data_IF_282225214167
#
_entry.id   IF_282225214167
#
_cell.length_a   1.000
_cell.length_b   1.000
_cell.length_c   1.000
_cell.angle_alpha   90.00
_cell.angle_beta   90.00
_cell.angle_gamma   90.00
#
_symmetry.space_group_name_H-M   'P 1'
#
loop_
_entity.id
_entity.type
_entity.pdbx_description
1 polymer ?
#
# COMPACT_ATOMS: atom_id res chain seq x y z
N UNK A 1 0.55 23.21 23.43
CA UNK A 1 2.22 22.06 22.77
C UNK A 1 1.15 21.10 21.42
N UNK A 2 0.99 21.19 20.56
CA UNK A 2 0.42 19.81 19.59
C UNK A 2 1.10 18.68 19.22
N UNK A 3 0.77 17.42 19.72
CA UNK A 3 1.32 16.56 19.79
C UNK A 3 1.58 16.32 18.67
N UNK A 4 3.28 15.64 18.01
CA UNK A 4 3.63 15.50 17.00
C UNK A 4 2.80 14.47 16.11
N UNK A 5 2.29 13.46 16.89
CA UNK A 5 1.24 12.14 16.59
C UNK A 5 -0.17 12.81 15.78
N UNK A 6 -1.03 14.00 16.22
CA UNK A 6 -1.65 14.56 15.28
C UNK A 6 -1.08 14.80 14.19
N UNK A 7 -0.26 15.56 13.77
CA UNK A 7 -0.16 15.14 11.78
C UNK A 7 -0.26 13.87 11.02
N UNK A 8 -0.44 13.00 11.83
CA UNK A 8 -1.23 11.60 10.95
C UNK A 8 -2.52 11.51 10.27
N UNK A 9 -3.55 12.34 10.92
CA UNK A 9 -4.65 12.45 11.11
C UNK A 9 -5.52 13.15 10.20
N UNK A 10 -4.64 14.19 9.74
CA UNK A 10 -5.63 15.33 8.55
C UNK A 10 -4.34 15.31 7.19
N UNK A 11 -2.94 13.92 7.14
CA UNK A 11 -2.83 14.17 5.80
C UNK A 11 -3.52 14.06 4.23
N UNK A 12 -4.53 15.15 3.94
CA UNK A 12 -4.82 15.08 2.71
C UNK A 12 -4.33 14.42 1.69
N UNK A 13 -4.57 13.36 1.37
CA UNK A 13 -3.53 12.68 0.25
C UNK A 13 -3.76 13.34 -1.14
N UNK A 14 -2.41 13.89 -1.80
CA UNK A 14 -2.32 14.84 -2.78
C UNK A 14 -3.45 13.55 -4.33
N UNK A 15 -3.78 14.25 -5.02
CA UNK A 15 -4.89 14.07 -6.17
C UNK A 15 -3.76 14.37 -6.91
N UNK A 16 -3.69 13.15 -7.84
CA UNK A 16 -2.88 13.26 -9.03
C UNK A 16 -3.97 12.77 -10.28
N UNK A 17 -3.69 13.56 -11.45
CA UNK A 17 -4.40 13.83 -12.90
C UNK A 17 -3.49 12.78 -13.47
N UNK A 18 -4.27 11.70 -14.45
CA UNK A 18 -4.29 10.84 -15.31
C UNK A 18 -4.77 11.33 -16.65
N UNK A 19 -4.06 11.87 -17.46
CA UNK A 19 -4.26 11.93 -19.12
C UNK A 19 -4.59 10.66 -19.65
N UNK A 20 -5.70 10.05 -20.00
CA UNK A 20 -5.67 9.09 -21.21
C UNK A 20 -6.42 9.68 -22.53
N UNK A 21 -6.03 8.54 -23.26
CA UNK A 21 -6.70 8.90 -24.55
C UNK A 21 -8.27 8.74 -24.69
N UNK A 22 -8.86 8.26 -23.47
CA UNK A 22 -9.80 8.07 -23.60
C UNK A 22 -11.04 9.55 -22.50
N UNK A 23 -10.17 10.39 -21.77
CA UNK A 23 -10.48 11.23 -20.68
C UNK A 23 -9.44 11.34 -19.94
N UNK A 24 -9.69 12.45 -18.99
CA UNK A 24 -9.01 12.51 -17.72
C UNK A 24 -9.63 11.51 -16.45
N UNK A 25 -8.43 10.79 -15.45
CA UNK A 25 -8.72 10.45 -14.67
C UNK A 25 -8.06 10.77 -13.12
N UNK A 26 -8.96 10.89 -12.19
CA UNK A 26 -8.00 11.90 -10.78
C UNK A 26 -7.96 10.03 -9.83
N UNK A 27 -6.67 10.11 -9.34
CA UNK A 27 -6.39 9.18 -8.36
C UNK A 27 -5.66 9.82 -7.37
N UNK A 28 -5.89 9.38 -6.23
CA UNK A 28 -4.74 9.59 -5.11
C UNK A 28 -3.26 9.30 -5.48
N UNK A 29 -2.42 9.63 -4.64
CA UNK A 29 -0.83 9.37 -5.12
C UNK A 29 -0.84 7.44 -4.72
N UNK A 30 -0.97 7.30 -3.87
CA UNK A 30 -0.97 5.49 -3.71
C UNK A 30 -1.75 5.05 -4.67
N UNK A 31 -3.06 5.19 -5.06
CA UNK A 31 -3.62 4.32 -5.69
C UNK A 31 -2.57 4.30 -7.19
N UNK A 32 -2.36 6.12 -7.89
CA UNK A 32 -1.46 6.08 -8.98
C UNK A 32 -0.22 4.93 -8.73
N UNK A 33 0.87 4.97 -7.42
CA UNK A 33 1.99 4.35 -7.15
C UNK A 33 1.26 2.51 -7.12
N UNK A 34 0.44 2.30 -6.78
CA UNK A 34 -0.52 0.67 -6.48
C UNK A 34 -0.58 -0.15 -8.27
N UNK A 35 -0.90 1.29 -9.34
CA UNK A 35 -1.14 0.83 -10.65
C UNK A 35 0.33 0.79 -11.17
N UNK A 36 1.42 1.46 -10.73
CA UNK A 36 2.76 0.60 -10.79
C UNK A 36 3.38 -0.50 -10.23
N UNK A 37 2.67 -0.96 -9.13
CA UNK A 37 2.70 -2.00 -8.59
C UNK A 37 3.87 -1.76 -7.15
N UNK A 38 3.32 -0.93 -6.60
CA UNK A 38 4.33 -0.40 -5.24
C UNK A 38 3.31 0.08 -4.29
N UNK A 39 4.00 -0.85 -3.32
CA UNK A 39 3.13 -0.97 -2.18
C UNK A 39 4.13 -0.45 -1.01
N UNK A 40 2.78 0.43 -0.36
CA UNK A 40 3.92 1.11 0.86
C UNK A 40 3.50 0.46 2.16
N UNK A 41 4.31 -0.11 3.23
CA UNK A 41 4.12 -0.33 4.79
C UNK A 41 4.64 1.01 5.33
N UNK A 42 4.07 1.74 6.04
CA UNK A 42 4.28 2.91 7.05
C UNK A 42 3.81 3.00 7.97
N UNK A 43 4.85 3.35 9.31
CA UNK A 43 3.97 3.25 10.73
C UNK A 43 3.82 1.82 10.87
N UNK A 44 3.52 1.78 12.62
CA UNK A 44 3.09 0.57 13.34
C UNK A 44 2.43 -0.03 12.53
N UNK A 45 2.13 -2.02 12.39
CA UNK A 45 1.42 -2.67 11.95
C UNK A 45 0.66 -3.09 12.61
N UNK A 46 -0.83 -3.33 12.17
CA UNK A 46 -1.69 -4.24 12.91
C UNK A 46 -2.46 -5.06 12.12
N UNK A 47 -3.63 -6.04 12.29
CA UNK A 47 -4.33 -6.89 11.68
C UNK A 47 -5.21 -5.78 10.28
N UNK A 48 -5.24 -4.78 10.61
CA UNK A 48 -6.37 -3.89 9.68
C UNK A 48 -5.43 -3.49 8.37
N UNK A 49 -4.00 -2.96 8.92
CA UNK A 49 -3.27 -2.70 8.05
C UNK A 49 -2.50 -3.74 7.38
N UNK A 50 -2.15 -4.83 7.69
CA UNK A 50 -1.96 -6.45 7.35
C UNK A 50 -3.04 -7.02 6.41
N UNK A 51 -4.26 -6.69 6.26
CA UNK A 51 -5.67 -7.56 5.93
C UNK A 51 -5.48 -6.38 4.27
N UNK A 52 -5.12 -4.99 4.64
CA UNK A 52 -5.14 -3.99 3.25
C UNK A 52 -4.08 -4.49 2.27
N UNK A 53 -2.85 -4.35 3.12
CA UNK A 53 -1.24 -5.35 2.23
C UNK A 53 -1.56 -6.58 1.60
N UNK A 54 -2.32 -7.46 2.31
CA UNK A 54 -2.48 -8.74 1.44
C UNK A 54 -3.15 -8.77 0.56
N UNK A 55 -4.60 -7.59 0.75
CA UNK A 55 -5.67 -7.47 -0.46
C UNK A 55 -4.48 -6.91 -1.88
N UNK A 56 -4.22 -5.95 -1.38
CA UNK A 56 -2.95 -5.24 -2.76
C UNK A 56 -1.82 -6.25 -2.92
N UNK A 57 -0.98 -7.07 -2.19
CA UNK A 57 -0.61 -8.36 -2.99
C UNK A 57 -0.94 -8.96 -3.65
N UNK A 58 -1.83 -9.39 -3.49
CA UNK A 58 -3.25 -10.96 -4.23
C UNK A 58 -4.04 -9.92 -5.31
N UNK A 59 -3.85 -8.94 -5.52
CA UNK A 59 -4.59 -7.94 -6.23
C UNK A 59 -3.48 -7.47 -7.11
N UNK A 60 -2.48 -7.38 -7.24
CA UNK A 60 -1.42 -7.68 -8.39
C UNK A 60 -0.96 -8.56 -8.22
N UNK A 61 -1.36 -9.66 -8.01
CA UNK A 61 -0.94 -10.96 -8.57
C UNK A 61 -2.08 -11.60 -9.39
N UNK A 62 -3.17 -11.07 -9.32
CA UNK A 62 -4.29 -11.36 -10.18
C UNK A 62 -4.30 -10.34 -11.36
N UNK A 63 -3.68 -9.14 -11.50
CA UNK A 63 -3.51 -8.49 -12.55
C UNK A 63 -2.50 -9.10 -13.43
N UNK A 64 -1.32 -9.52 -12.86
CA UNK A 64 -0.35 -9.87 -13.94
C UNK A 64 0.97 -10.87 -12.65
N UNK A 65 1.03 -12.27 -12.53
CA UNK A 65 1.85 -12.57 -11.55
C UNK A 65 3.02 -12.95 -12.41
N UNK A 66 3.31 -12.30 -13.26
CA UNK A 66 4.59 -12.47 -13.79
C UNK A 66 5.75 -10.92 -13.63
N UNK A 67 5.05 -10.04 -13.32
CA UNK A 67 5.60 -8.65 -13.08
C UNK A 67 5.75 -8.80 -11.74
N UNK A 68 7.09 -7.72 -11.23
CA UNK A 68 7.68 -8.29 -9.68
C UNK A 68 6.33 -6.64 -8.75
N UNK A 69 6.82 -7.04 -7.97
CA UNK A 69 5.99 -6.11 -6.96
C UNK A 69 6.91 -5.13 -6.00
N UNK A 70 7.00 -3.89 -5.84
CA UNK A 70 8.01 -3.28 -5.29
C UNK A 70 7.05 -3.02 -3.69
N UNK A 71 7.76 -3.69 -3.11
CA UNK A 71 7.53 -2.85 -1.65
C UNK A 71 8.67 -2.45 -0.68
N UNK A 72 7.93 -1.06 -0.43
CA UNK A 72 8.65 0.41 0.39
C UNK A 72 7.95 -0.19 1.64
N UNK A 73 9.38 -0.59 3.00
CA UNK A 73 8.93 -0.46 4.17
C UNK A 73 9.69 0.40 5.28
N UNK A 74 8.79 1.39 5.98
CA UNK A 74 9.22 2.04 6.38
C UNK A 74 8.48 1.92 7.93
N UNK A 75 8.50 1.02 8.85
CA UNK A 75 7.51 0.66 9.86
C UNK A 75 8.95 0.13 10.93
N UNK A 76 8.92 1.02 12.27
CA UNK A 76 9.23 0.57 13.72
C UNK A 76 8.71 -0.82 14.04
N UNK A 77 7.78 -1.56 13.33
CA UNK A 77 7.57 -2.67 13.57
C UNK A 77 5.73 -2.93 14.22
N UNK A 78 5.61 -3.95 15.03
CA UNK A 78 4.22 -4.19 14.75
C UNK A 78 3.64 -5.84 15.50
N UNK A 79 2.56 -6.32 15.62
CA UNK A 79 2.04 -7.54 15.98
C UNK A 79 2.65 -8.17 15.02
N UNK A 80 3.19 -9.60 15.57
CA UNK A 80 3.94 -10.64 14.71
C UNK A 80 3.05 -11.45 14.08
N UNK A 81 1.64 -11.37 14.28
CA UNK A 81 0.39 -12.23 13.33
C UNK A 81 0.56 -11.60 12.36
N UNK A 82 0.41 -10.26 12.42
CA UNK A 82 -0.04 -9.50 11.17
C UNK A 82 1.37 -9.63 10.58
N UNK A 83 2.47 -9.47 10.89
CA UNK A 83 3.68 -9.73 10.28
C UNK A 83 3.68 -11.40 9.45
N UNK A 84 3.36 -12.23 10.03
CA UNK A 84 3.38 -13.21 9.17
C UNK A 84 2.40 -13.87 8.20
N UNK A 85 0.88 -12.85 8.67
CA UNK A 85 0.42 -12.91 6.91
C UNK A 85 0.30 -12.23 6.15
N UNK A 86 1.41 -11.24 6.17
CA UNK A 86 2.26 -10.22 5.36
C UNK A 86 3.10 -11.34 4.95
N UNK A 87 4.08 -11.81 5.47
CA UNK A 87 4.96 -12.69 4.95
C UNK A 87 4.84 -13.82 4.01
N UNK A 88 3.23 -14.32 4.16
CA UNK A 88 2.93 -15.69 4.22
C UNK A 88 2.31 -15.12 2.88
N UNK A 89 1.76 -14.41 2.62
CA UNK A 89 1.00 -13.65 1.42
C UNK A 89 2.38 -13.54 0.33
N UNK A 90 3.34 -13.02 0.62
CA UNK A 90 4.10 -12.86 -0.16
C UNK A 90 5.13 -14.33 -0.49
N UNK A 91 5.11 -15.00 0.09
CA UNK A 91 5.52 -16.20 -0.16
C UNK A 91 4.45 -17.07 -1.27
N UNK A 92 3.28 -16.84 -0.96
CA UNK A 92 1.94 -17.37 -1.75
C UNK A 92 2.01 -16.72 -3.25
N UNK A 93 2.11 -15.33 -3.27
CA UNK A 93 2.05 -14.79 -5.14
C UNK A 93 3.95 -15.43 -5.47
N UNK A 94 3.63 -15.51 -6.58
CA UNK A 94 4.68 -15.66 -7.62
C UNK A 94 5.11 -14.93 -8.59
#
# INVERSE_FOLDING_TARGET
>A
MRDPIDYISNNLVPMVVEQSSRGERSFDIFSRLLRERIIFLTGPFEDGMASLICAQLLFLESENPKKEISMYINSPGGQVTSALAIYDTMQYIK
#
